data_IF_823598712189
#
_entry.id   IF_823598712189
#
_cell.length_a   1.000
_cell.length_b   1.000
_cell.length_c   1.000
_cell.angle_alpha   90.00
_cell.angle_beta   90.00
_cell.angle_gamma   90.00
#
_symmetry.space_group_name_H-M   'P 1'
#
loop_
_entity.id
_entity.type
_entity.pdbx_description
1 polymer ?
#
# COMPACT_ATOMS: atom_id res chain seq x y z
N UNK A 1 -0.81 9.35 -3.37
CA UNK A 1 -1.03 8.70 -3.98
C UNK A 1 -1.08 8.62 -5.66
N UNK A 2 -2.15 9.42 -6.48
CA UNK A 2 -2.39 9.78 -7.71
C UNK A 2 -1.91 11.22 -8.33
N UNK A 3 -1.95 12.03 -7.06
CA UNK A 3 -1.55 13.25 -7.42
C UNK A 3 0.25 13.23 -7.56
N UNK A 4 0.91 12.17 -7.11
CA UNK A 4 2.12 12.34 -6.91
C UNK A 4 2.62 11.29 -8.20
N UNK A 5 2.05 10.35 -8.84
CA UNK A 5 2.03 9.79 -9.81
C UNK A 5 1.83 11.12 -11.16
N UNK A 6 0.78 11.85 -11.40
CA UNK A 6 0.82 12.81 -11.91
C UNK A 6 2.17 14.01 -12.29
N UNK A 7 2.43 13.96 -10.72
CA UNK A 7 3.68 15.38 -10.42
C UNK A 7 4.70 14.73 -11.02
N UNK A 8 4.83 13.46 -11.21
CA UNK A 8 6.32 12.75 -11.66
C UNK A 8 5.73 12.35 -13.53
N UNK A 9 5.32 12.06 -13.29
CA UNK A 9 5.01 12.05 -15.07
C UNK A 9 5.08 13.00 -16.07
N UNK A 10 4.20 14.66 -15.18
CA UNK A 10 5.30 15.95 -15.99
C UNK A 10 5.97 16.06 -15.66
N UNK A 11 6.58 15.66 -15.01
CA UNK A 11 8.63 16.11 -14.51
C UNK A 11 9.07 15.40 -15.79
N UNK A 12 8.71 14.19 -16.02
CA UNK A 12 9.18 13.26 -16.93
C UNK A 12 9.45 14.17 -18.87
N UNK A 13 8.02 14.45 -18.73
CA UNK A 13 7.19 15.23 -19.87
C UNK A 13 7.82 16.45 -20.18
N UNK A 14 8.71 16.73 -19.18
CA UNK A 14 8.84 18.47 -19.11
C UNK A 14 10.27 18.02 -19.65
N UNK A 15 11.15 17.44 -19.30
CA UNK A 15 12.32 16.95 -19.17
C UNK A 15 12.50 16.62 -20.97
N UNK A 16 11.68 15.76 -21.65
CA UNK A 16 12.00 15.21 -22.69
C UNK A 16 11.54 16.56 -23.62
N UNK A 17 10.83 17.39 -23.28
CA UNK A 17 10.36 18.29 -24.74
C UNK A 17 11.63 19.87 -23.84
N UNK A 18 11.68 19.53 -22.83
CA UNK A 18 12.79 20.17 -22.71
C UNK A 18 14.29 20.01 -23.34
N UNK A 19 15.00 18.68 -23.46
CA UNK A 19 15.67 18.42 -24.40
C UNK A 19 15.42 18.56 -25.77
N UNK A 20 14.59 18.44 -26.46
CA UNK A 20 14.09 18.46 -28.12
C UNK A 20 13.76 19.98 -28.45
N UNK A 21 14.67 20.50 -28.95
CA UNK A 21 14.62 21.98 -29.61
C UNK A 21 13.83 21.59 -30.85
N UNK A 22 13.33 22.21 -31.04
CA UNK A 22 12.14 22.28 -32.42
C UNK A 22 12.78 23.44 -33.51
N UNK A 23 13.09 23.03 -34.57
CA UNK A 23 13.82 24.15 -35.14
C UNK A 23 12.56 24.94 -35.78
N UNK A 24 12.99 26.38 -35.96
CA UNK A 24 12.27 27.44 -36.35
C UNK A 24 12.99 28.20 -37.16
N UNK A 25 12.39 28.13 -38.57
CA UNK A 25 12.99 28.78 -39.84
C UNK A 25 12.08 30.58 -40.17
N UNK A 26 12.42 31.53 -40.34
CA UNK A 26 12.08 32.35 -40.95
C UNK A 26 12.48 33.14 -42.50
N UNK A 27 11.31 33.51 -42.64
CA UNK A 27 12.37 33.99 -44.52
C UNK A 27 12.61 33.00 -45.25
N UNK A 28 12.19 31.28 -44.97
CA UNK A 28 12.84 30.15 -45.89
C UNK A 28 11.41 30.15 -47.05
N UNK A 29 12.19 30.56 -48.32
CA UNK A 29 10.86 30.05 -49.25
C UNK A 29 11.21 28.76 -49.95
N UNK A 30 9.99 27.69 -49.46
CA UNK A 30 10.54 26.18 -49.61
C UNK A 30 9.83 25.91 -51.43
N UNK A 31 10.57 25.69 -51.96
CA UNK A 31 9.72 24.98 -53.17
C UNK A 31 9.44 23.81 -52.79
N UNK A 32 7.79 23.94 -53.82
CA UNK A 32 6.86 22.33 -54.04
C UNK A 32 8.17 21.46 -54.25
N UNK A 33 8.18 20.36 -53.12
CA UNK A 33 9.18 19.70 -53.31
C UNK A 33 10.62 19.47 -52.48
N UNK A 34 10.58 20.71 -51.61
CA UNK A 34 12.28 20.51 -51.20
C UNK A 34 11.46 20.61 -49.82
N UNK A 35 12.67 19.63 -49.15
CA UNK A 35 11.95 19.52 -46.86
C UNK A 35 13.28 20.37 -46.85
N UNK A 36 13.20 20.50 -45.90
CA UNK A 36 14.69 21.39 -44.11
C UNK A 36 14.83 20.01 -43.97
N UNK A 37 16.16 19.58 -44.17
CA UNK A 37 16.93 19.01 -43.35
C UNK A 37 17.59 19.54 -41.70
N UNK A 38 17.51 18.58 -41.04
CA UNK A 38 17.63 17.89 -39.85
C UNK A 38 18.72 16.98 -39.37
N UNK A 39 19.75 17.25 -39.03
CA UNK A 39 20.65 16.97 -38.73
C UNK A 39 22.15 16.47 -38.77
N UNK A 40 23.29 16.06 -38.52
CA UNK A 40 24.73 15.54 -39.19
C UNK A 40 24.76 15.91 -40.24
N UNK A 41 25.66 17.07 -40.45
CA UNK A 41 26.09 17.53 -42.13
C UNK A 41 24.98 17.85 -42.66
N UNK A 42 23.55 18.33 -41.80
CA UNK A 42 22.59 19.05 -43.38
C UNK A 42 23.23 20.43 -42.83
N UNK A 43 22.82 21.11 -43.99
CA UNK A 43 23.26 22.32 -44.32
C UNK A 43 21.98 23.23 -44.94
N UNK A 44 21.20 24.09 -44.59
CA UNK A 44 20.16 24.94 -45.08
C UNK A 44 20.17 26.05 -45.77
N UNK A 45 20.33 25.78 -47.21
CA UNK A 45 20.79 27.52 -47.88
C UNK A 45 19.67 27.88 -48.34
N UNK A 46 20.14 29.12 -48.16
CA UNK A 46 18.55 30.28 -48.49
C UNK A 46 19.21 31.40 -49.62
N UNK A 47 18.43 32.00 -50.52
CA UNK A 47 18.90 33.15 -51.24
C UNK A 47 18.39 34.68 -50.52
N UNK A 48 17.57 34.33 -49.13
CA UNK A 48 16.85 35.69 -48.98
C UNK A 48 17.64 36.16 -47.48
N UNK A 49 18.13 37.55 -47.63
CA UNK A 49 18.98 38.23 -46.94
C UNK A 49 18.07 38.28 -45.48
N UNK A 50 16.96 37.99 -45.00
CA UNK A 50 16.47 38.23 -44.11
C UNK A 50 15.73 36.68 -43.24
N UNK A 51 16.12 35.41 -43.73
CA UNK A 51 16.33 34.36 -43.48
C UNK A 51 17.04 34.05 -42.45
N UNK A 52 16.60 33.79 -41.01
CA UNK A 52 16.98 33.15 -39.69
C UNK A 52 16.33 31.29 -39.55
N UNK A 53 17.37 30.74 -38.65
CA UNK A 53 16.91 29.55 -38.40
C UNK A 53 17.23 29.28 -37.44
N UNK A 54 16.23 28.58 -35.96
CA UNK A 54 16.91 29.36 -34.62
C UNK A 54 16.16 27.75 -34.18
N UNK A 55 16.99 26.84 -33.47
CA UNK A 55 16.09 26.12 -32.55
C UNK A 55 15.53 26.73 -30.85
N UNK A 56 14.19 26.44 -30.79
CA UNK A 56 13.54 27.14 -30.54
C UNK A 56 13.20 25.87 -29.20
N UNK A 57 13.86 25.79 -27.86
CA UNK A 57 13.62 25.22 -26.74
C UNK A 57 13.00 25.64 -25.68
N UNK A 58 11.79 24.48 -24.85
CA UNK A 58 11.24 25.14 -23.74
C UNK A 58 12.48 25.92 -22.83
N UNK A 59 11.68 26.68 -22.34
CA UNK A 59 12.38 27.37 -20.81
C UNK A 59 12.85 26.16 -19.59
N UNK A 60 13.58 26.06 -19.45
CA UNK A 60 13.89 25.27 -18.71
C UNK A 60 13.86 25.64 -16.57
N UNK A 61 13.34 27.04 -16.83
CA UNK A 61 13.16 27.61 -15.43
C UNK A 61 12.27 26.93 -14.41
N UNK A 62 11.28 26.07 -15.33
CA UNK A 62 9.91 25.38 -14.63
C UNK A 62 10.60 23.94 -14.07
N UNK A 63 11.72 23.49 -14.73
CA UNK A 63 12.46 21.85 -14.17
C UNK A 63 12.55 21.90 -12.65
N UNK A 64 13.26 22.75 -12.05
CA UNK A 64 13.61 22.60 -11.08
C UNK A 64 12.63 22.91 -9.89
N UNK A 65 11.50 23.66 -9.60
CA UNK A 65 10.02 23.78 -9.11
C UNK A 65 9.36 22.37 -8.83
N UNK A 66 9.47 21.60 -10.62
CA UNK A 66 8.73 20.63 -10.36
C UNK A 66 9.45 19.03 -9.97
N UNK A 67 10.63 19.47 -9.94
CA UNK A 67 11.20 18.27 -8.99
C UNK A 67 11.28 18.72 -6.95
N UNK A 68 10.85 19.60 -7.05
CA UNK A 68 10.67 20.00 -5.39
C UNK A 68 9.17 19.28 -5.24
N UNK A 69 8.51 19.98 -6.02
CA UNK A 69 7.27 19.38 -5.91
C UNK A 69 6.80 18.36 -5.88
N UNK A 70 7.45 17.53 -6.51
CA UNK A 70 7.88 16.10 -6.70
C UNK A 70 8.44 15.57 -5.18
N UNK A 71 8.90 15.69 -4.83
CA UNK A 71 10.08 15.46 -3.43
C UNK A 71 9.22 15.52 -2.28
N UNK A 72 8.34 17.06 -2.75
CA UNK A 72 7.89 17.09 -1.20
C UNK A 72 6.70 16.35 -1.10
N UNK A 73 5.67 15.85 -2.24
CA UNK A 73 4.47 14.59 -2.35
C UNK A 73 5.05 13.47 -1.48
N UNK A 74 6.11 13.38 -2.41
CA UNK A 74 6.55 12.12 -1.66
C UNK A 74 7.21 12.31 -0.03
N UNK A 75 7.46 13.22 0.19
CA UNK A 75 7.45 13.25 1.92
C UNK A 75 6.40 13.16 2.26
N UNK A 76 5.92 13.66 1.99
CA UNK A 76 4.08 13.94 2.11
C UNK A 76 3.49 12.05 2.44
N UNK A 77 3.79 11.63 1.47
CA UNK A 77 3.13 10.53 1.37
C UNK A 77 4.11 9.42 2.28
N UNK A 78 5.49 9.38 2.28
CA UNK A 78 6.56 8.85 3.49
C UNK A 78 5.15 9.45 4.88
N UNK A 79 5.18 10.32 5.58
CA UNK A 79 4.67 11.47 6.70
C UNK A 79 3.39 10.34 6.62
N UNK A 80 2.35 9.95 5.90
CA UNK A 80 1.30 9.70 5.95
C UNK A 80 1.33 8.03 6.07
N UNK A 81 2.98 7.36 5.62
CA UNK A 81 2.90 6.01 5.81
C UNK A 81 3.37 5.94 7.21
N UNK A 82 3.99 6.82 8.19
CA UNK A 82 5.37 6.65 9.03
C UNK A 82 3.72 7.18 10.20
N UNK A 83 3.54 8.07 9.98
CA UNK A 83 1.96 8.49 11.05
C UNK A 83 0.84 6.95 10.57
N UNK A 84 1.11 5.80 10.14
CA UNK A 84 0.58 4.40 10.28
C UNK A 84 1.35 3.58 11.07
N UNK A 85 3.00 4.06 11.53
CA UNK A 85 3.83 3.04 11.83
C UNK A 85 4.30 3.69 12.74
N UNK A 86 4.22 4.83 13.43
CA UNK A 86 4.46 5.81 14.56
C UNK A 86 3.62 5.74 15.29
N UNK A 87 4.09 4.52 16.36
CA UNK A 87 3.07 4.46 17.99
C UNK A 87 3.82 5.25 18.76
N UNK A 88 3.92 6.65 18.42
CA UNK A 88 3.92 7.54 20.32
C UNK A 88 3.27 6.91 21.31
N UNK A 89 3.96 6.65 22.04
CA UNK A 89 3.63 7.01 23.83
C UNK A 89 2.37 7.76 24.03
N UNK A 90 1.08 7.56 24.03
CA UNK A 90 -0.06 8.14 24.05
C UNK A 90 -1.00 7.06 24.82
N UNK A 91 -1.91 7.63 25.57
CA UNK A 91 -2.84 7.32 25.99
C UNK A 91 -3.67 6.19 25.42
N UNK A 92 -3.89 4.82 25.72
CA UNK A 92 -4.12 4.14 25.19
C UNK A 92 -5.40 3.82 24.61
N UNK A 93 -6.47 4.96 25.15
CA UNK A 93 -7.92 4.95 24.82
C UNK A 93 -7.76 5.97 23.66
N UNK A 94 -7.05 7.13 23.13
CA UNK A 94 -7.08 8.01 21.90
C UNK A 94 -6.20 7.40 21.01
N UNK A 95 -5.06 6.48 21.45
CA UNK A 95 -4.46 5.40 20.26
C UNK A 95 -5.58 4.04 19.84
N UNK A 96 -6.38 3.86 20.93
CA UNK A 96 -7.25 2.92 20.35
C UNK A 96 -8.68 3.53 19.20
N UNK A 97 -8.91 4.81 19.59
CA UNK A 97 -9.85 5.10 18.48
C UNK A 97 -8.60 5.79 17.36
N UNK A 98 -7.58 6.15 16.87
CA UNK A 98 -6.98 6.56 15.67
C UNK A 98 -6.99 5.18 15.74
N UNK A 99 -6.02 4.63 16.23
CA UNK A 99 -5.66 2.91 15.30
C UNK A 99 -6.87 2.44 14.60
N UNK A 100 -8.29 2.30 15.56
CA UNK A 100 -9.45 1.98 14.74
C UNK A 100 -10.11 2.63 13.45
N UNK A 101 -10.01 4.08 13.81
CA UNK A 101 -10.21 5.25 12.06
C UNK A 101 -9.45 4.51 11.03
N UNK A 102 -8.20 4.75 11.56
CA UNK A 102 -7.25 4.20 10.26
C UNK A 102 -7.41 2.85 9.65
N UNK A 103 -7.28 1.87 10.54
CA UNK A 103 -7.72 0.51 10.81
C UNK A 103 -9.32 -0.04 10.31
N UNK A 104 -10.28 0.35 10.34
CA UNK A 104 -11.13 0.70 9.53
C UNK A 104 -11.31 0.78 8.05
N UNK A 105 -10.46 1.31 7.37
CA UNK A 105 -10.36 1.46 5.99
C UNK A 105 -9.12 0.51 5.10
N UNK A 106 -8.26 -0.67 6.10
CA UNK A 106 -7.87 -1.78 6.03
C UNK A 106 -8.74 -2.77 6.25
N UNK A 107 -9.89 -2.89 7.06
CA UNK A 107 -10.62 -4.03 7.49
C UNK A 107 -11.36 -4.10 6.10
N UNK A 108 -12.04 -2.65 5.92
CA UNK A 108 -12.61 -2.93 4.30
C UNK A 108 -11.96 -3.03 3.73
N UNK A 109 -10.80 -2.88 3.02
CA UNK A 109 -10.31 -3.58 1.89
C UNK A 109 -10.25 -4.97 2.13
N UNK A 110 -9.76 -5.33 3.41
CA UNK A 110 -9.52 -6.77 3.33
C UNK A 110 -10.84 -7.67 3.29
N UNK A 111 -12.30 -7.06 3.95
CA UNK A 111 -13.43 -7.42 3.73
C UNK A 111 -13.73 -7.51 2.15
N UNK A 112 -13.72 -6.48 1.36
CA UNK A 112 -13.95 -6.47 0.08
C UNK A 112 -12.67 -6.94 -1.02
N UNK A 113 -11.73 -7.22 -0.39
CA UNK A 113 -10.69 -8.20 -1.45
C UNK A 113 -11.23 -9.69 -0.94
N UNK A 114 -11.75 -10.26 0.05
CA UNK A 114 -12.22 -11.53 0.64
C UNK A 114 -13.21 -11.55 -0.16
N UNK A 115 -14.33 -10.69 -0.16
CA UNK A 115 -15.53 -10.44 -0.98
C UNK A 115 -15.31 -10.95 -2.70
N UNK A 116 -14.64 -10.00 -3.15
CA UNK A 116 -13.88 -10.31 -4.53
C UNK A 116 -13.41 -11.57 -5.08
N UNK A 117 -12.45 -12.07 -3.97
CA UNK A 117 -11.79 -13.40 -3.84
C UNK A 117 -13.06 -13.99 -4.07
N UNK A 118 -13.79 -14.24 -2.91
CA UNK A 118 -15.19 -15.25 -2.96
C UNK A 118 -16.09 -15.55 -3.95
N UNK A 119 -15.96 -14.51 -4.97
CA UNK A 119 -17.07 -14.55 -5.92
C UNK A 119 -16.16 -15.02 -7.51
N UNK A 120 -14.89 -14.84 -7.32
CA UNK A 120 -14.29 -15.16 -8.34
C UNK A 120 -14.02 -16.50 -8.01
N UNK A 121 -14.01 -17.24 -6.53
CA UNK A 121 -13.80 -19.01 -6.58
C UNK A 121 -15.45 -19.72 -6.92
N UNK A 122 -16.15 -18.53 -6.56
CA UNK A 122 -17.59 -19.13 -6.78
C UNK A 122 -18.13 -19.68 -8.61
N UNK A 123 -17.10 -18.82 -9.19
CA UNK A 123 -17.84 -18.43 -10.85
C UNK A 123 -16.80 -19.88 -11.24
N UNK A 124 -15.51 -20.33 -10.83
CA UNK A 124 -14.89 -21.21 -10.39
C UNK A 124 -15.57 -22.84 -10.18
N UNK A 125 -16.23 -22.96 -9.33
CA UNK A 125 -16.98 -23.62 -8.74
C UNK A 125 -18.25 -24.10 -9.58
N UNK A 126 -18.77 -23.41 -9.88
CA UNK A 126 -19.55 -23.12 -11.15
C UNK A 126 -19.44 -23.78 -12.55
N UNK A 127 -17.96 -23.55 -12.81
CA UNK A 127 -17.38 -23.56 -14.14
C UNK A 127 -17.05 -25.51 -13.90
N UNK A 128 -16.88 -26.02 -12.43
CA UNK A 128 -16.56 -27.09 -11.82
C UNK A 128 -17.63 -27.95 -11.47
N UNK A 129 -18.68 -27.41 -11.72
CA UNK A 129 -20.38 -28.29 -10.85
C UNK A 129 -20.03 -28.74 -9.94
N UNK A 130 -19.41 -27.43 -9.20
CA UNK A 130 -19.87 -28.15 -7.63
C UNK A 130 -20.58 -26.60 -7.22
N UNK A 131 -21.11 -27.02 -6.13
CA UNK A 131 -22.10 -25.71 -5.18
C UNK A 131 -21.26 -24.73 -4.90
N UNK A 132 -21.40 -23.39 -5.87
CA UNK A 132 -20.84 -22.12 -5.44
C UNK A 132 -21.08 -21.58 -3.87
N UNK A 133 -22.39 -22.17 -3.70
CA UNK A 133 -22.61 -21.27 -2.01
C UNK A 133 -21.79 -22.31 -0.73
N UNK A 134 -21.15 -23.36 -1.20
CA UNK A 134 -20.10 -23.70 -0.11
C UNK A 134 -18.16 -23.00 -0.22
N UNK A 135 -18.12 -22.36 -0.98
CA UNK A 135 -17.21 -21.71 -1.42
C UNK A 135 -17.43 -20.10 -0.10
N UNK A 136 -16.72 -19.66 0.87
CA UNK A 136 -16.70 -19.17 1.53
C UNK A 136 -15.38 -18.71 2.21
N UNK A 137 -14.91 -17.19 2.17
CA UNK A 137 -13.74 -16.78 2.51
C UNK A 137 -13.90 -15.73 3.63
N UNK A 138 -12.96 -16.20 4.47
CA UNK A 138 -12.25 -15.66 5.71
C UNK A 138 -11.72 -13.96 5.68
N UNK A 139 -11.79 -13.15 5.51
CA UNK A 139 -11.01 -12.22 5.67
C UNK A 139 -10.24 -11.76 7.23
N UNK A 140 -8.78 -12.07 7.49
CA UNK A 140 -8.36 -11.87 8.83
C UNK A 140 -8.46 -10.28 8.61
N UNK A 141 -9.20 -9.62 10.05
CA UNK A 141 -9.41 -8.58 9.98
C UNK A 141 -8.80 -7.89 11.17
N UNK A 142 -7.73 -8.24 11.95
CA UNK A 142 -7.16 -8.07 12.76
C UNK A 142 -6.26 -7.34 12.65
N UNK A 143 -5.68 -6.38 12.53
CA UNK A 143 -4.31 -5.65 11.89
C UNK A 143 -3.44 -5.23 13.27
N UNK A 144 -4.00 -4.82 14.36
CA UNK A 144 -3.71 -4.81 15.97
C UNK A 144 -3.04 -5.94 16.34
N UNK A 145 -1.56 -5.85 16.82
CA UNK A 145 -1.27 -7.07 17.86
C UNK A 145 -1.65 -6.45 19.20
N UNK A 146 -2.79 -7.07 19.75
CA UNK A 146 -2.88 -6.66 20.93
C UNK A 146 -1.82 -7.50 21.79
N UNK A 147 -1.14 -6.32 21.78
CA UNK A 147 0.12 -7.50 23.05
C UNK A 147 -0.42 -7.27 24.24
N UNK A 148 -0.76 -8.52 24.75
CA UNK A 148 -1.51 -8.43 26.37
C UNK A 148 -0.31 -9.05 26.91
N UNK A 149 -0.17 -8.48 28.17
CA UNK A 149 1.46 -8.40 28.74
C UNK A 149 0.59 -9.74 30.01
N UNK A 150 1.64 -10.32 30.45
CA UNK A 150 1.95 -10.85 31.67
C UNK A 150 0.69 -11.18 32.81
N UNK A 151 0.75 -9.80 33.11
CA UNK A 151 -0.38 -9.22 34.17
C UNK A 151 -1.85 -9.46 33.51
N UNK A 152 -2.19 -9.12 32.16
CA UNK A 152 -3.19 -9.98 31.58
C UNK A 152 -3.85 -11.19 31.95
N UNK A 153 -2.97 -11.99 31.63
CA UNK A 153 -2.68 -13.39 31.41
C UNK A 153 -3.53 -13.66 32.85
N UNK A 154 -2.97 -13.35 34.24
CA UNK A 154 -3.23 -13.58 35.36
C UNK A 154 -4.80 -12.81 36.06
N UNK A 155 -5.01 -12.14 34.57
CA UNK A 155 -6.21 -11.58 35.43
C UNK A 155 -7.10 -12.70 34.86
N UNK A 156 -7.25 -13.30 33.15
CA UNK A 156 -7.73 -14.09 32.63
C UNK A 156 -8.12 -15.54 32.95
N UNK A 157 -6.91 -16.01 33.77
CA UNK A 157 -6.88 -17.22 34.35
C UNK A 157 -7.96 -16.95 35.70
N UNK A 158 -7.82 -15.88 36.56
CA UNK A 158 -8.52 -15.72 37.61
C UNK A 158 -9.94 -14.77 37.11
N UNK A 159 -10.15 -14.79 35.99
CA UNK A 159 -11.90 -14.21 35.83
C UNK A 159 -12.48 -16.09 35.28
N UNK A 160 -11.59 -17.09 35.08
CA UNK A 160 -11.92 -18.66 34.99
C UNK A 160 -11.71 -19.34 35.98
N UNK A 161 -11.35 -19.15 37.17
CA UNK A 161 -11.06 -19.67 38.14
C UNK A 161 -12.56 -19.31 39.00
N UNK A 162 -13.20 -17.94 38.63
CA UNK A 162 -14.44 -17.27 39.38
C UNK A 162 -15.46 -17.54 38.29
N UNK A 163 -15.57 -18.26 37.57
CA UNK A 163 -16.15 -19.11 36.50
C UNK A 163 -16.98 -17.67 35.35
N UNK A 164 -16.00 -16.51 35.64
CA UNK A 164 -16.20 -15.10 34.46
C UNK A 164 -16.02 -15.88 33.01
N UNK A 165 -15.21 -16.54 32.98
CA UNK A 165 -14.90 -16.69 31.79
C UNK A 165 -15.05 -18.64 31.58
N UNK A 166 -15.11 -18.78 29.97
CA UNK A 166 -14.83 -20.20 30.23
C UNK A 166 -13.42 -20.35 29.63
N UNK A 167 -13.27 -21.53 30.23
CA UNK A 167 -11.51 -22.49 29.56
C UNK A 167 -11.42 -22.21 28.06
N UNK A 168 -12.33 -22.49 26.88
CA UNK A 168 -12.05 -22.71 25.95
C UNK A 168 -11.95 -20.74 25.11
N UNK A 169 -12.86 -20.12 25.83
CA UNK A 169 -12.22 -18.51 25.34
C UNK A 169 -10.62 -18.15 25.61
N UNK A 170 -10.40 -18.79 27.25
CA UNK A 170 -9.13 -18.43 27.73
C UNK A 170 -8.35 -19.11 26.67
N UNK A 171 -8.42 -20.20 25.93
CA UNK A 171 -7.52 -21.03 24.91
C UNK A 171 -7.59 -20.21 23.63
N UNK A 172 -9.01 -19.66 23.24
CA UNK A 172 -8.89 -19.11 21.82
C UNK A 172 -7.87 -17.46 22.04
N UNK A 173 -7.69 -16.89 23.23
CA UNK A 173 -6.88 -15.57 23.60
C UNK A 173 -5.22 -16.24 23.65
N UNK A 174 -5.01 -17.60 24.21
CA UNK A 174 -3.84 -18.05 23.84
C UNK A 174 -3.21 -18.40 22.59
N UNK A 175 -3.80 -19.10 21.96
CA UNK A 175 -3.67 -19.33 20.49
C UNK A 175 -3.86 -18.15 19.95
N UNK A 176 -4.31 -17.20 20.30
CA UNK A 176 -4.35 -16.20 19.39
C UNK A 176 -3.11 -15.14 19.17
N UNK A 177 -2.67 -15.49 19.91
CA UNK A 177 -1.19 -14.38 20.80
C UNK A 177 0.21 -15.70 20.88
N UNK A 178 0.01 -16.95 20.10
CA UNK A 178 1.29 -17.90 19.80
C UNK A 178 1.52 -18.73 20.54
N UNK A 179 0.66 -18.30 22.17
CA UNK A 179 1.25 -18.63 23.48
C UNK A 179 0.92 -20.59 23.68
N UNK A 180 0.18 -20.98 22.80
CA UNK A 180 0.16 -22.54 22.93
C UNK A 180 -0.08 -23.23 21.57
N UNK A 181 0.87 -24.37 21.01
CA UNK A 181 1.03 -24.50 20.46
C UNK A 181 0.02 -25.96 19.67
N UNK A 182 -0.80 -26.15 20.87
CA UNK A 182 -2.04 -27.38 20.74
C UNK A 182 -3.21 -27.09 19.40
N UNK A 183 -3.24 -27.82 18.41
CA UNK A 183 -3.93 -27.13 17.25
C UNK A 183 -5.61 -27.60 17.55
N UNK A 184 -5.81 -27.80 18.41
CA UNK A 184 -7.65 -27.99 19.15
C UNK A 184 -7.16 -27.90 20.61
N UNK A 185 -8.75 -27.31 21.22
CA UNK A 185 -9.01 -27.09 22.87
C UNK A 185 -8.87 -28.77 23.40
N UNK A 186 -9.02 -29.82 22.90
CA UNK A 186 -9.22 -31.13 23.38
C UNK A 186 -7.56 -31.69 24.22
N UNK A 187 -6.81 -31.18 22.49
CA UNK A 187 -5.54 -31.26 22.68
C UNK A 187 -4.79 -30.50 24.19
N UNK A 188 -5.19 -29.24 23.78
CA UNK A 188 -4.91 -28.04 24.92
C UNK A 188 -5.05 -28.25 26.59
N UNK A 189 -6.29 -29.24 26.44
CA UNK A 189 -6.64 -29.82 27.86
C UNK A 189 -6.16 -30.71 27.97
N UNK A 190 -6.15 -32.31 27.55
CA UNK A 190 -5.29 -33.33 27.78
C UNK A 190 -3.88 -32.46 28.23
N UNK A 191 -2.77 -31.68 27.56
CA UNK A 191 -1.59 -30.91 27.64
C UNK A 191 -1.63 -30.63 29.04
N UNK A 192 -2.50 -29.90 29.65
CA UNK A 192 -3.01 -29.42 31.12
C UNK A 192 -2.84 -30.64 32.05
N UNK A 193 -4.00 -31.24 31.35
CA UNK A 193 -4.56 -32.44 32.48
C UNK A 193 -2.85 -33.12 32.10
N UNK A 194 -1.78 -33.50 31.42
CA UNK A 194 -0.86 -34.62 31.87
C UNK A 194 0.22 -33.47 32.45
N UNK A 195 -0.23 -32.12 32.55
CA UNK A 195 1.48 -31.15 33.16
C UNK A 195 0.87 -31.24 34.83
N UNK A 196 -1.11 -31.74 35.06
CA UNK A 196 -1.47 -31.10 36.41
C UNK A 196 -0.98 -32.80 37.28
N UNK A 197 -0.80 -33.94 36.42
CA UNK A 197 -0.47 -35.39 36.44
C UNK A 197 0.83 -35.56 36.72
N UNK A 198 1.52 -34.79 36.53
CA UNK A 198 2.97 -34.79 36.19
C UNK A 198 3.68 -34.34 37.26
N UNK A 199 2.73 -33.34 38.04
CA UNK A 199 3.20 -32.64 39.09
C UNK A 199 4.47 -31.54 39.01
N UNK A 200 4.50 -30.90 37.84
CA UNK A 200 5.77 -30.00 38.01
C UNK A 200 5.28 -28.99 38.07
N UNK A 201 4.96 -28.33 38.83
CA UNK A 201 4.41 -26.57 39.16
C UNK A 201 5.66 -26.13 38.94
N UNK A 202 5.71 -25.04 38.08
CA UNK A 202 6.76 -23.94 37.40
C UNK A 202 6.10 -23.01 38.34
#
# INVERSE_FOLDING_TARGET
>A
AISLFRASAHHEDALYWGGEGTLFTQGYAISEGETIKVGNGAVNKTNSEYASAQFVTMGTDGIEPRKTNVDDLFKYCIALGVDLINQGTESGTALSIRTNVKTASLKTLSLTGALGLQRLLRIGAMWLGVNPEDVTVTANTTFSETQYTADDFTKFSSMVSLGAMREVDLYNLQKKQGLTNADTYEQWENDLEEEEMSGTKL
#
